data_IF_862654451377
#
_entry.id   IF_862654451377
#
_cell.length_a   1.000
_cell.length_b   1.000
_cell.length_c   1.000
_cell.angle_alpha   90.00
_cell.angle_beta   90.00
_cell.angle_gamma   90.00
#
_symmetry.space_group_name_H-M   'P 1'
#
loop_
_entity.id
_entity.type
_entity.pdbx_description
1 polymer ?
#
# COMPACT_ATOMS: atom_id res chain seq x y z
N UNK A 1 10.90 -18.21 7.74
CA UNK A 1 10.11 -17.04 6.78
C UNK A 1 12.00 -16.96 6.24
N UNK A 2 12.20 -17.06 4.90
CA UNK A 2 13.06 -17.16 4.06
C UNK A 2 12.72 -15.91 3.51
N UNK A 3 13.36 -15.02 3.94
CA UNK A 3 13.11 -13.14 3.01
C UNK A 3 13.98 -12.87 2.23
N UNK A 4 13.60 -13.10 0.21
CA UNK A 4 14.07 -13.36 -0.66
C UNK A 4 15.09 -11.94 -0.61
N UNK A 5 16.21 -11.30 -0.60
CA UNK A 5 16.99 -10.82 -0.90
C UNK A 5 17.22 -10.16 -2.46
N UNK A 6 16.01 -10.08 -3.30
CA UNK A 6 15.99 -9.88 -4.51
C UNK A 6 16.05 -8.11 -4.57
N UNK A 7 17.15 -7.36 -5.05
CA UNK A 7 17.44 -6.53 -4.59
C UNK A 7 17.03 -5.99 -6.48
N UNK A 8 16.27 -4.94 -6.41
CA UNK A 8 15.60 -4.52 -8.43
C UNK A 8 17.19 -4.05 -8.78
N UNK A 9 18.14 -4.38 -9.64
CA UNK A 9 19.48 -4.36 -10.36
C UNK A 9 19.71 -3.07 -11.00
N UNK A 10 18.55 -2.76 -11.81
CA UNK A 10 18.16 -1.54 -12.47
C UNK A 10 17.78 -0.47 -12.70
N UNK A 11 17.91 0.57 -12.91
CA UNK A 11 16.91 1.97 -13.07
C UNK A 11 15.62 1.57 -13.58
N UNK A 12 15.33 0.88 -14.82
CA UNK A 12 14.08 0.75 -15.48
C UNK A 12 13.34 -0.44 -13.85
N UNK A 13 13.69 -1.50 -13.67
CA UNK A 13 13.01 -2.11 -12.87
C UNK A 13 12.70 -0.78 -11.35
N UNK A 14 13.35 0.06 -11.05
CA UNK A 14 13.19 0.82 -9.67
C UNK A 14 12.25 1.94 -10.29
N UNK A 15 11.65 2.21 -11.56
CA UNK A 15 10.98 3.28 -12.02
C UNK A 15 9.89 2.80 -12.42
N UNK A 16 9.96 0.99 -12.94
CA UNK A 16 8.72 0.51 -13.25
C UNK A 16 7.87 -0.09 -12.00
N UNK A 17 8.68 -0.10 -10.49
CA UNK A 17 7.78 -0.43 -8.95
C UNK A 17 7.43 0.73 -8.78
N UNK A 18 8.05 1.89 -8.86
CA UNK A 18 7.88 3.03 -8.75
C UNK A 18 6.32 3.58 -9.18
N UNK A 19 6.25 3.73 -10.51
CA UNK A 19 5.06 3.60 -11.49
C UNK A 19 3.99 2.78 -11.20
N UNK A 20 4.21 1.76 -11.15
CA UNK A 20 2.93 0.65 -10.66
C UNK A 20 2.82 1.31 -8.82
N UNK A 21 3.11 1.81 -8.27
CA UNK A 21 2.96 2.61 -6.30
C UNK A 21 2.09 3.73 -6.77
N UNK A 22 2.54 4.49 -7.24
CA UNK A 22 2.06 5.55 -7.61
C UNK A 22 0.77 5.54 -8.60
N UNK A 23 1.00 4.58 -9.30
CA UNK A 23 -0.71 4.30 -9.99
C UNK A 23 -1.55 3.66 -8.83
N UNK A 24 -1.12 2.84 -8.08
CA UNK A 24 -1.82 2.39 -6.78
C UNK A 24 -2.57 3.80 -6.06
N UNK A 25 -1.91 4.34 -5.87
CA UNK A 25 -1.62 5.58 -4.64
C UNK A 25 -2.89 6.66 -5.42
N UNK A 26 -2.63 6.56 -6.75
CA UNK A 26 -3.59 7.86 -6.95
C UNK A 26 -4.59 7.14 -7.36
N UNK A 27 -5.09 6.17 -7.82
CA UNK A 27 -6.50 5.22 -8.05
C UNK A 27 -6.66 5.14 -6.91
N UNK A 28 -6.35 4.69 -5.68
CA UNK A 28 -7.12 5.22 -4.35
C UNK A 28 -7.55 6.21 -3.78
N UNK A 29 -6.81 7.39 -4.57
CA UNK A 29 -7.48 9.08 -4.23
C UNK A 29 -8.19 9.29 -4.91
N UNK A 30 -8.44 8.78 -6.33
CA UNK A 30 -9.50 9.23 -7.49
C UNK A 30 -10.45 8.41 -6.78
N UNK A 31 -10.67 7.09 -6.58
CA UNK A 31 -11.69 6.39 -6.12
C UNK A 31 -12.25 6.90 -4.98
N UNK A 32 -11.34 7.58 -4.08
CA UNK A 32 -12.22 7.54 -2.51
C UNK A 32 -12.45 6.24 -2.21
N UNK A 33 -11.19 5.43 -2.70
CA UNK A 33 -11.28 3.95 -2.05
C UNK A 33 -11.09 4.07 -0.58
N UNK A 34 -10.44 4.87 0.29
CA UNK A 34 -10.49 4.63 1.22
C UNK A 34 -12.12 4.79 2.06
N UNK A 35 -12.80 5.54 1.64
CA UNK A 35 -14.02 5.93 1.96
C UNK A 35 -14.98 4.20 1.49
N UNK A 36 -15.01 3.74 0.36
CA UNK A 36 -15.50 2.72 0.29
C UNK A 36 -14.82 1.55 0.38
N UNK A 37 -14.11 1.19 1.28
CA UNK A 37 -13.07 0.32 2.36
C UNK A 37 -14.05 0.30 3.59
N UNK A 38 -14.09 1.69 3.71
CA UNK A 38 -14.45 1.82 5.39
C UNK A 38 -15.89 1.64 5.59
N UNK A 39 -16.59 1.89 4.19
CA UNK A 39 -17.89 1.43 4.26
C UNK A 39 -18.27 0.20 4.54
N UNK A 40 -17.44 -0.74 3.84
CA UNK A 40 -18.18 -1.86 3.57
C UNK A 40 -17.40 -2.92 4.76
N UNK A 41 -15.98 -2.52 5.22
CA UNK A 41 -15.18 -3.07 6.44
C UNK A 41 -15.11 -1.88 7.60
N UNK A 42 -16.31 -1.79 8.37
CA UNK A 42 -16.75 -1.18 9.47
C UNK A 42 -15.82 -1.46 10.80
N UNK A 43 -15.33 -0.73 11.31
CA UNK A 43 -14.41 -0.46 12.23
C UNK A 43 -15.03 -1.78 13.37
N UNK A 44 -14.12 -2.10 14.04
CA UNK A 44 -14.52 -3.65 14.93
C UNK A 44 -14.63 -2.71 16.22
N UNK A 45 -14.47 -1.78 16.65
CA UNK A 45 -14.61 -0.93 17.74
C UNK A 45 -13.96 -1.29 18.85
N UNK A 46 -12.97 -1.83 18.40
CA UNK A 46 -11.74 -2.42 19.46
C UNK A 46 -10.44 -0.76 19.23
N UNK A 47 -9.94 -0.73 20.67
CA UNK A 47 -8.98 0.36 21.02
C UNK A 47 -7.74 0.09 20.18
N UNK A 48 -7.90 -1.15 19.58
CA UNK A 48 -6.42 -1.50 18.97
C UNK A 48 -6.99 -1.77 17.47
N UNK A 49 -7.99 -1.87 16.92
CA UNK A 49 -8.83 -1.72 15.63
C UNK A 49 -8.09 -0.64 14.92
N UNK A 50 -7.11 -1.25 13.80
CA UNK A 50 -7.21 -0.08 12.84
C UNK A 50 -8.06 0.19 11.91
N UNK A 51 -8.48 1.15 11.52
CA UNK A 51 -9.39 0.92 9.89
C UNK A 51 -8.99 0.16 8.97
N UNK A 52 -9.80 -0.33 8.09
CA UNK A 52 -9.62 -1.12 7.28
C UNK A 52 -8.73 -0.57 5.86
N UNK A 53 -9.22 0.80 5.52
CA UNK A 53 -8.35 1.89 4.87
C UNK A 53 -7.11 1.94 5.36
N UNK A 54 -6.97 2.57 6.59
CA UNK A 54 -5.33 2.60 7.60
C UNK A 54 -4.33 1.85 7.13
N UNK A 55 -5.17 -0.05 7.45
CA UNK A 55 -4.27 -0.74 7.19
C UNK A 55 -3.31 -0.50 5.51
N UNK A 56 -4.38 -0.89 4.62
CA UNK A 56 -4.15 -0.80 3.07
C UNK A 56 -3.12 0.02 2.96
N UNK A 57 -3.62 1.66 2.47
CA UNK A 57 -2.30 2.47 2.79
C UNK A 57 -1.21 2.18 3.37
N UNK A 58 -0.87 1.79 4.62
CA UNK A 58 0.10 0.98 5.36
C UNK A 58 0.61 0.66 4.34
N UNK A 59 0.15 -0.35 4.09
CA UNK A 59 0.66 -2.02 3.19
C UNK A 59 1.23 -1.01 2.13
N UNK A 60 0.48 -0.63 1.22
CA UNK A 60 1.33 0.33 -0.22
C UNK A 60 2.25 1.46 0.10
N UNK A 61 2.28 2.04 1.11
CA UNK A 61 3.47 2.98 1.55
C UNK A 61 4.77 1.93 2.03
N UNK A 62 4.40 1.03 2.17
CA UNK A 62 5.24 -0.40 2.83
C UNK A 62 6.04 -0.49 1.40
N UNK A 63 5.52 -0.77 0.27
CA UNK A 63 5.46 -1.30 -0.87
C UNK A 63 6.94 0.24 -1.65
N UNK A 64 6.31 0.91 -1.04
CA UNK A 64 6.93 2.52 -1.61
C UNK A 64 8.18 2.64 -1.62
N UNK A 65 9.06 1.82 -0.66
CA UNK A 65 10.09 2.28 -0.34
C UNK A 65 11.08 0.60 -0.01
N UNK A 66 10.74 -0.26 -0.72
CA UNK A 66 10.85 -1.57 -0.65
C UNK A 66 12.71 -1.76 -0.47
N UNK A 67 12.85 -2.08 0.77
CA UNK A 67 14.83 -1.67 1.05
C UNK A 67 15.58 -0.84 0.39
N UNK A 68 15.56 0.44 1.08
CA UNK A 68 17.27 0.64 1.74
C UNK A 68 17.70 0.15 2.50
#
# INVERSE_FOLDING_TARGET
MKILNYKLSSTNELLTARIGLLATAHTINTLSLSNTIDQHFPDLGSNCALKASTFINTLILSQHEGGQ
#
